data_IF_206902221567
#
_entry.id   IF_206902221567
#
_cell.length_a   1.000
_cell.length_b   1.000
_cell.length_c   1.000
_cell.angle_alpha   90.00
_cell.angle_beta   90.00
_cell.angle_gamma   90.00
#
_symmetry.space_group_name_H-M   'P 1'
#
loop_
_entity.id
_entity.type
_entity.pdbx_description
1 polymer ?
#
# COMPACT_ATOMS: atom_id res chain seq x y z
N UNK A 1 14.29 -4.47 -6.88
CA UNK A 1 13.78 -5.23 -7.47
C UNK A 1 11.96 -3.97 -7.03
N UNK A 2 11.04 -3.52 -7.51
CA UNK A 2 9.74 -2.87 -6.93
C UNK A 2 8.71 -4.13 -7.42
N UNK A 3 7.84 -4.69 -6.30
CA UNK A 3 7.08 -5.43 -6.93
C UNK A 3 5.71 -4.97 -6.54
N UNK A 4 4.81 -4.97 -7.69
CA UNK A 4 3.13 -4.50 -7.42
C UNK A 4 2.50 -6.06 -7.25
N UNK A 5 1.40 -6.32 -6.26
CA UNK A 5 0.49 -7.37 -6.26
C UNK A 5 -1.05 -6.50 -6.60
N UNK A 6 -1.52 -7.67 -7.86
CA UNK A 6 -2.95 -7.05 -8.15
C UNK A 6 -3.66 -8.45 -7.90
N UNK A 7 -5.00 -8.01 -7.69
CA UNK A 7 -5.87 -9.63 -7.21
C UNK A 7 -7.23 -8.84 -7.49
N UNK A 8 -7.99 -9.92 -7.88
CA UNK A 8 -9.13 -9.67 -8.46
C UNK A 8 -10.15 -11.31 -8.41
N UNK A 9 -10.75 -11.07 -8.66
CA UNK A 9 -12.25 -12.53 -7.79
C UNK A 9 -13.12 -12.74 -9.30
N UNK A 10 -13.00 -13.43 -9.92
CA UNK A 10 -14.36 -14.11 -10.50
C UNK A 10 -15.35 -15.13 -9.95
N UNK A 11 -16.17 -15.49 -10.17
CA UNK A 11 -17.29 -16.34 -9.77
C UNK A 11 -17.38 -17.83 -10.66
N UNK A 12 -16.72 -17.68 -11.67
CA UNK A 12 -16.47 -18.78 -12.38
C UNK A 12 -15.14 -19.35 -11.93
N UNK A 13 -14.29 -18.22 -12.23
CA UNK A 13 -12.36 -19.06 -12.21
C UNK A 13 -11.62 -18.84 -11.02
N UNK A 14 -12.62 -18.04 -10.07
CA UNK A 14 -11.89 -17.32 -8.56
C UNK A 14 -11.20 -16.41 -8.56
N UNK A 15 -9.84 -16.47 -7.76
CA UNK A 15 -9.36 -15.52 -7.77
C UNK A 15 -7.96 -15.30 -8.92
N UNK A 16 -7.75 -14.01 -9.28
CA UNK A 16 -6.34 -14.22 -9.90
C UNK A 16 -5.40 -12.74 -9.99
N UNK A 17 -4.21 -13.63 -8.98
CA UNK A 17 -3.30 -12.53 -8.86
C UNK A 17 -2.24 -12.50 -9.64
N UNK A 18 -2.02 -10.96 -10.04
CA UNK A 18 -1.43 -10.99 -11.19
C UNK A 18 -0.44 -9.89 -10.11
N UNK A 19 1.21 -10.51 -10.79
CA UNK A 19 2.18 -10.25 -9.62
C UNK A 19 3.31 -9.15 -10.90
N UNK A 20 3.44 -8.32 -10.59
CA UNK A 20 3.98 -7.17 -11.47
C UNK A 20 5.83 -6.74 -10.69
N UNK A 21 6.44 -7.08 -11.30
CA UNK A 21 7.51 -7.02 -10.97
C UNK A 21 8.88 -5.89 -12.07
N UNK A 22 9.45 -5.43 -11.35
CA UNK A 22 10.23 -4.54 -12.02
C UNK A 22 11.32 -4.81 -11.17
N UNK A 23 12.68 -5.51 -12.16
CA UNK A 23 14.05 -5.79 -11.87
C UNK A 23 14.96 -4.84 -12.56
N UNK A 24 15.63 -3.85 -11.65
CA UNK A 24 16.27 -2.83 -12.01
C UNK A 24 17.70 -3.47 -11.73
N UNK A 25 18.47 -4.15 -13.00
CA UNK A 25 19.48 -4.51 -13.12
C UNK A 25 20.78 -3.48 -13.39
N UNK A 26 21.77 -3.37 -12.18
CA UNK A 26 22.30 -2.00 -12.14
C UNK A 26 23.11 -2.09 -13.63
N UNK A 27 23.62 -0.28 -13.02
CA UNK A 27 24.25 0.65 -14.05
C UNK A 27 25.79 0.99 -13.61
N UNK A 28 26.70 1.01 -14.33
CA UNK A 28 28.06 1.84 -13.45
C UNK A 28 27.62 3.11 -13.29
N UNK A 29 27.82 3.93 -12.69
CA UNK A 29 27.82 5.45 -12.69
C UNK A 29 29.49 6.08 -12.32
N UNK A 30 29.44 6.95 -12.67
CA UNK A 30 31.04 8.10 -12.40
C UNK A 30 30.36 9.48 -11.72
N UNK A 31 30.72 9.75 -10.68
CA UNK A 31 30.27 11.03 -10.25
C UNK A 31 29.84 11.64 -8.77
N UNK A 32 29.48 11.88 -8.17
CA UNK A 32 28.81 12.06 -6.71
C UNK A 32 28.02 12.62 -6.54
N UNK A 33 26.57 12.06 -5.65
CA UNK A 33 25.46 12.65 -5.51
C UNK A 33 24.76 12.83 -6.46
N UNK A 34 24.35 14.04 -6.93
CA UNK A 34 23.48 14.70 -7.82
C UNK A 34 24.04 14.60 -9.49
N UNK A 35 25.00 14.38 -9.40
CA UNK A 35 26.35 14.66 -10.97
C UNK A 35 26.34 13.31 -11.17
N UNK A 36 25.74 12.03 -10.61
CA UNK A 36 25.94 11.23 -11.13
C UNK A 36 25.53 10.72 -12.95
N UNK A 37 26.84 10.31 -13.42
CA UNK A 37 26.52 10.00 -15.04
C UNK A 37 26.37 8.15 -15.08
N UNK A 38 25.90 8.02 -16.13
CA UNK A 38 25.45 5.85 -16.59
C UNK A 38 26.97 5.97 -17.36
N UNK A 39 27.67 5.39 -16.69
CA UNK A 39 29.00 5.26 -18.15
C UNK A 39 28.74 3.75 -18.40
N UNK A 40 27.80 2.91 -17.86
CA UNK A 40 28.29 1.47 -18.41
C UNK A 40 26.41 0.84 -17.89
N UNK A 41 25.63 0.25 -18.90
CA UNK A 41 24.64 -0.63 -18.69
C UNK A 41 24.81 -2.07 -18.24
N UNK A 42 24.25 -2.92 -17.44
CA UNK A 42 24.44 -4.31 -17.88
C UNK A 42 24.04 -4.53 -18.80
N UNK A 43 24.11 -5.66 -19.86
CA UNK A 43 24.04 -6.12 -20.46
C UNK A 43 24.18 -7.43 -21.27
N UNK A 44 23.26 -7.85 -20.25
CA UNK A 44 23.31 -9.67 -20.65
C UNK A 44 23.11 -10.00 -21.75
N UNK A 45 23.85 -10.96 -22.30
CA UNK A 45 23.55 -12.03 -23.65
C UNK A 45 22.62 -12.52 -23.50
N UNK A 46 22.30 -12.89 -25.00
CA UNK A 46 20.88 -13.44 -25.05
C UNK A 46 20.75 -14.98 -24.40
N UNK A 47 21.75 -15.69 -24.29
CA UNK A 47 22.07 -16.82 -23.62
C UNK A 47 21.67 -16.63 -22.12
N UNK A 48 21.87 -15.69 -21.30
CA UNK A 48 22.16 -15.18 -19.80
C UNK A 48 20.32 -15.16 -19.72
N UNK A 49 20.01 -14.27 -20.46
CA UNK A 49 18.86 -14.05 -20.53
C UNK A 49 17.68 -15.14 -20.65
N UNK A 50 17.76 -15.81 -21.48
CA UNK A 50 16.88 -17.36 -21.86
C UNK A 50 17.31 -18.27 -20.40
N UNK A 51 18.41 -18.34 -19.92
CA UNK A 51 18.87 -19.03 -18.75
C UNK A 51 17.95 -18.31 -17.43
N UNK A 52 18.15 -17.25 -17.08
CA UNK A 52 17.66 -16.19 -16.28
C UNK A 52 15.83 -16.39 -16.40
N UNK A 53 15.47 -16.42 -17.39
CA UNK A 53 13.75 -17.04 -17.62
C UNK A 53 12.99 -17.88 -17.66
N UNK A 54 14.04 -19.15 -18.10
CA UNK A 54 13.77 -20.58 -17.67
C UNK A 54 13.89 -20.90 -16.46
N UNK A 55 14.61 -20.06 -15.24
CA UNK A 55 14.63 -20.10 -14.20
C UNK A 55 13.82 -19.79 -13.31
N UNK A 56 13.29 -18.21 -13.57
CA UNK A 56 11.73 -18.10 -12.68
C UNK A 56 10.82 -18.76 -13.35
N UNK A 57 10.36 -19.05 -14.98
CA UNK A 57 9.32 -20.07 -15.32
C UNK A 57 9.34 -21.52 -14.34
N UNK A 58 10.76 -21.90 -14.13
CA UNK A 58 10.72 -23.04 -13.26
C UNK A 58 10.16 -22.83 -11.72
N UNK A 59 10.56 -21.38 -11.34
CA UNK A 59 10.16 -21.34 -9.87
C UNK A 59 8.56 -21.46 -9.86
N UNK A 60 8.15 -20.77 -10.86
CA UNK A 60 6.78 -20.53 -11.09
C UNK A 60 5.86 -21.60 -11.06
N UNK A 61 5.93 -22.97 -12.22
CA UNK A 61 5.97 -23.79 -12.39
C UNK A 61 5.48 -24.92 -11.43
N UNK A 62 6.91 -24.79 -10.08
CA UNK A 62 7.27 -25.63 -8.95
C UNK A 62 6.21 -25.00 -8.11
N UNK A 63 6.05 -23.68 -8.01
CA UNK A 63 5.38 -23.12 -6.84
C UNK A 63 3.89 -23.62 -7.18
N UNK A 64 3.18 -23.52 -8.40
CA UNK A 64 1.88 -24.00 -8.68
C UNK A 64 1.40 -25.47 -8.45
N UNK A 65 2.53 -26.24 -8.96
CA UNK A 65 2.51 -27.79 -9.02
C UNK A 65 2.42 -28.31 -7.37
N UNK A 66 2.89 -27.30 -6.22
CA UNK A 66 2.46 -27.23 -5.42
C UNK A 66 1.11 -27.55 -4.30
N UNK A 67 0.19 -26.74 -5.08
CA UNK A 67 -0.57 -26.24 -5.19
C UNK A 67 -1.91 -27.35 -5.92
N UNK A 68 -1.31 -27.75 -7.28
CA UNK A 68 -2.40 -28.78 -8.16
C UNK A 68 -1.03 -29.19 -8.91
N UNK A 69 -0.63 -30.50 -8.59
CA UNK A 69 0.37 -31.66 -9.18
C UNK A 69 0.06 -31.49 -10.56
N UNK A 70 -0.84 -31.40 -11.15
CA UNK A 70 -1.18 -31.73 -12.53
C UNK A 70 -1.63 -30.55 -13.45
N UNK A 71 -1.05 -29.20 -12.78
CA UNK A 71 -0.86 -27.94 -13.25
C UNK A 71 0.10 -27.59 -13.62
N UNK A 72 0.81 -27.28 -15.11
CA UNK A 72 1.95 -26.67 -15.32
C UNK A 72 0.83 -25.33 -16.42
N UNK A 73 1.63 -24.69 -16.06
CA UNK A 73 1.41 -23.41 -17.07
C UNK A 73 2.46 -23.30 -18.44
N UNK A 74 1.62 -22.71 -19.58
CA UNK A 74 2.21 -22.10 -20.57
C UNK A 74 2.85 -20.96 -20.44
N UNK A 75 3.64 -20.56 -21.77
CA UNK A 75 3.79 -19.15 -21.74
C UNK A 75 2.63 -18.11 -21.96
N UNK A 76 1.55 -18.33 -22.23
CA UNK A 76 0.15 -17.72 -22.13
C UNK A 76 -0.12 -17.23 -20.85
N UNK A 77 -0.47 -18.69 -19.50
CA UNK A 77 -0.45 -18.67 -18.69
C UNK A 77 0.13 -18.38 -17.39
N UNK A 78 1.51 -18.18 -17.36
CA UNK A 78 2.97 -18.55 -16.78
C UNK A 78 3.40 -16.73 -17.19
N UNK A 79 4.81 -16.62 -16.41
CA UNK A 79 5.59 -16.02 -16.38
C UNK A 79 5.76 -14.87 -17.86
N UNK A 80 5.35 -13.74 -17.87
CA UNK A 80 5.70 -13.34 -19.34
C UNK A 80 7.23 -12.37 -19.00
N UNK A 81 7.91 -12.21 -20.00
CA UNK A 81 9.37 -10.98 -19.44
C UNK A 81 9.33 -10.13 -20.51
N UNK A 82 9.41 -8.77 -20.42
CA UNK A 82 9.59 -7.91 -21.17
C UNK A 82 10.88 -7.41 -21.26
N UNK A 83 11.71 -6.85 -22.19
CA UNK A 83 12.39 -6.28 -22.27
C UNK A 83 12.52 -4.67 -22.03
N UNK A 84 12.90 -3.78 -21.42
CA UNK A 84 13.01 -2.36 -21.48
C UNK A 84 14.04 -1.47 -21.40
N UNK A 85 14.31 -0.93 -22.61
CA UNK A 85 15.80 -0.30 -23.05
C UNK A 85 15.86 1.23 -22.69
N UNK A 86 14.68 1.84 -23.35
CA UNK A 86 14.72 3.24 -23.57
C UNK A 86 13.52 3.75 -22.51
N UNK A 87 13.77 5.15 -22.29
CA UNK A 87 13.16 5.86 -21.32
C UNK A 87 11.24 5.94 -21.56
N UNK A 88 11.26 5.89 -22.87
CA UNK A 88 9.68 5.68 -23.00
C UNK A 88 9.35 4.07 -22.63
N UNK A 89 10.05 3.13 -22.64
CA UNK A 89 9.80 1.64 -22.24
C UNK A 89 9.21 1.73 -20.79
N UNK A 90 10.30 2.54 -20.56
CA UNK A 90 10.21 2.67 -18.33
C UNK A 90 8.97 3.72 -18.24
N UNK A 91 8.53 4.89 -19.31
CA UNK A 91 7.76 5.43 -19.10
C UNK A 91 6.09 4.75 -19.30
N UNK A 92 6.08 3.65 -20.65
CA UNK A 92 5.00 2.76 -20.83
C UNK A 92 4.88 2.18 -19.84
N UNK A 93 6.15 1.29 -19.26
CA UNK A 93 5.19 0.86 -17.86
C UNK A 93 5.26 1.23 -16.92
N UNK A 94 5.89 2.60 -16.88
CA UNK A 94 5.18 3.36 -15.20
C UNK A 94 3.75 3.45 -15.54
N UNK A 95 3.08 3.84 -16.56
CA UNK A 95 1.87 4.31 -16.80
C UNK A 95 1.19 2.92 -16.57
N UNK A 96 1.89 1.76 -17.10
CA UNK A 96 0.93 0.51 -16.65
C UNK A 96 1.13 0.09 -15.38
N UNK A 97 1.92 0.51 -14.91
CA UNK A 97 1.86 -0.41 -13.16
C UNK A 97 1.25 0.82 -12.33
N UNK A 98 1.43 2.44 -12.52
CA UNK A 98 0.74 3.09 -12.30
C UNK A 98 -0.75 2.74 -11.70
N UNK A 99 -1.27 2.45 -13.53
CA UNK A 99 -2.76 2.82 -14.31
C UNK A 99 -2.82 3.91 -13.80
N UNK A 100 -2.35 5.10 -14.39
CA UNK A 100 -3.03 6.65 -14.84
C UNK A 100 -4.05 6.80 -14.90
N UNK A 101 -5.38 6.66 -14.71
CA UNK A 101 -6.42 7.11 -15.20
C UNK A 101 -6.40 8.18 -14.68
N UNK A 102 -6.79 9.38 -15.51
CA UNK A 102 -7.35 10.74 -15.32
C UNK A 102 -6.48 11.79 -14.63
N UNK A 103 -5.03 11.55 -14.83
CA UNK A 103 -4.34 12.86 -14.48
C UNK A 103 -4.09 13.28 -12.87
N UNK A 104 -3.98 12.31 -12.24
CA UNK A 104 -4.13 12.29 -10.97
C UNK A 104 -2.97 11.40 -10.19
N UNK A 105 -2.26 12.47 -9.16
CA UNK A 105 -0.82 11.91 -9.13
C UNK A 105 0.01 10.65 -9.00
N UNK A 106 0.71 10.24 -9.14
CA UNK A 106 1.52 8.57 -9.12
C UNK A 106 1.07 8.30 -7.71
N UNK A 107 1.43 8.94 -6.95
CA UNK A 107 1.28 8.54 -4.96
C UNK A 107 -0.20 8.44 -5.02
N UNK A 108 -1.37 8.80 -5.63
CA UNK A 108 -2.83 8.37 -5.06
C UNK A 108 -3.01 6.55 -5.84
N UNK A 109 -2.15 6.57 -6.82
CA UNK A 109 -2.79 5.28 -7.55
C UNK A 109 -2.04 4.10 -6.82
N UNK A 110 -0.66 4.28 -5.95
CA UNK A 110 0.38 3.37 -5.26
C UNK A 110 -0.75 3.37 -4.38
N UNK A 111 -1.20 4.22 -3.51
CA UNK A 111 -2.17 4.27 -2.15
C UNK A 111 -3.30 3.68 -2.62
N UNK A 112 -4.83 3.86 -3.61
CA UNK A 112 -5.62 3.94 -3.90
C UNK A 112 -5.88 2.21 -4.64
N UNK A 113 -5.38 0.98 -4.19
CA UNK A 113 -5.99 0.24 -4.87
C UNK A 113 -7.39 -0.44 -5.38
N UNK A 114 -8.13 0.86 -4.03
CA UNK A 114 -10.26 0.57 -4.74
C UNK A 114 -10.08 1.12 -5.95
N UNK A 115 -9.33 2.08 -6.34
CA UNK A 115 -9.95 2.59 -7.59
C UNK A 115 -9.96 2.06 -8.47
N UNK A 116 -8.97 0.58 -9.15
CA UNK A 116 -9.34 0.02 -9.65
C UNK A 116 -10.36 -1.11 -10.45
N UNK A 117 -11.58 -0.62 -11.73
CA UNK A 117 -12.42 -1.42 -11.98
C UNK A 117 -12.08 -2.89 -12.44
N UNK A 118 -12.54 -4.06 -11.99
CA UNK A 118 -12.22 -4.97 -12.69
C UNK A 118 -12.88 -5.41 -13.62
N UNK A 119 -12.30 -5.87 -14.57
CA UNK A 119 -13.19 -6.04 -16.37
C UNK A 119 -13.77 -7.63 -16.17
N UNK A 120 -14.85 -7.79 -17.37
CA UNK A 120 -15.46 -8.98 -17.52
C UNK A 120 -15.79 -9.93 -16.47
N UNK A 121 -16.61 -9.37 -15.34
CA UNK A 121 -17.34 -9.92 -14.45
C UNK A 121 -16.35 -10.32 -13.08
N UNK A 122 -15.21 -10.31 -13.15
CA UNK A 122 -14.38 -9.62 -12.02
C UNK A 122 -14.67 -8.72 -11.22
N UNK A 123 -14.40 -8.66 -9.50
CA UNK A 123 -14.15 -7.31 -9.29
C UNK A 123 -13.07 -8.00 -8.38
N UNK A 124 -12.56 -6.19 -7.91
CA UNK A 124 -11.14 -6.31 -6.41
C UNK A 124 -12.09 -6.78 -5.21
N UNK A 125 -11.53 -6.82 -4.45
CA UNK A 125 -11.40 -7.29 -3.14
C UNK A 125 -12.08 -6.03 -2.07
N UNK A 126 -11.85 -4.57 -3.06
CA UNK A 126 -12.76 -3.55 -2.25
C UNK A 126 -14.00 -3.42 -3.14
N UNK A 127 -13.99 -3.60 -4.35
CA UNK A 127 -15.26 -3.85 -5.28
C UNK A 127 -16.72 -4.80 -4.30
N UNK A 128 -15.34 -6.04 -3.46
CA UNK A 128 -16.09 -6.97 -2.29
C UNK A 128 -17.17 -6.28 -1.45
N UNK A 129 -15.80 -5.19 -0.88
CA UNK A 129 -16.36 -4.56 0.47
C UNK A 129 -17.05 -3.89 0.22
N UNK A 130 -17.10 -3.11 -1.05
CA UNK A 130 -18.40 -1.59 -1.43
C UNK A 130 -19.72 -2.73 -1.61
N UNK A 131 -19.81 -3.87 -2.27
CA UNK A 131 -20.95 -4.60 -2.34
C UNK A 131 -21.70 -5.08 -1.39
N UNK A 132 -20.89 -5.92 0.15
CA UNK A 132 -20.59 -5.89 0.96
C UNK A 132 -22.08 -4.82 1.77
N UNK A 133 -21.27 -3.47 1.39
CA UNK A 133 -21.90 -2.60 2.47
C UNK A 133 -23.42 -2.21 1.88
N UNK A 134 -23.32 -2.43 0.40
CA UNK A 134 -24.74 -2.16 -0.26
C UNK A 134 -25.66 -3.23 0.19
N UNK A 135 -25.23 -4.25 0.18
CA UNK A 135 -26.44 -5.65 0.91
C UNK A 135 -26.61 -5.59 2.21
N UNK A 136 -25.55 -5.81 2.71
CA UNK A 136 -26.01 -5.16 4.09
C UNK A 136 -26.73 -3.92 4.62
N UNK A 137 -26.77 -2.36 4.34
CA UNK A 137 -27.30 -1.43 3.88
C UNK A 137 -28.61 -1.66 3.21
N UNK A 138 -28.99 -2.65 3.06
CA UNK A 138 -30.72 -2.95 2.36
C UNK A 138 -31.06 -2.91 0.80
N UNK A 139 -29.80 -2.75 0.47
CA UNK A 139 -30.00 -3.09 -1.13
C UNK A 139 -30.00 -4.31 -1.52
N UNK A 140 -30.80 -4.41 -2.55
CA UNK A 140 -31.09 -6.00 -3.80
C UNK A 140 -30.03 -6.07 -3.80
N UNK A 141 -29.92 -7.58 -4.45
CA UNK A 141 -28.86 -7.91 -5.20
C UNK A 141 -28.81 -7.37 -7.04
N UNK A 142 -29.79 -7.40 -7.52
CA UNK A 142 -29.86 -6.43 -8.53
C UNK A 142 -29.65 -4.73 -8.60
N UNK A 143 -29.90 -4.52 -7.69
CA UNK A 143 -29.42 -2.77 -7.40
C UNK A 143 -27.95 -1.98 -6.89
N UNK A 144 -27.25 -3.67 -5.86
CA UNK A 144 -25.97 -3.64 -5.74
C UNK A 144 -25.31 -3.75 -6.84
N UNK A 145 -23.43 -3.03 -6.92
CA UNK A 145 -22.74 -2.95 -7.90
C UNK A 145 -21.94 -4.20 -7.82
N UNK A 146 -21.44 -4.54 -8.59
CA UNK A 146 -20.28 -5.82 -8.53
C UNK A 146 -20.88 -7.00 -8.67
N UNK A 147 -20.58 -8.51 -8.23
CA UNK A 147 -20.87 -9.25 -8.43
C UNK A 147 -21.49 -10.50 -7.16
N UNK A 148 -22.05 -11.55 -7.44
CA UNK A 148 -22.47 -12.05 -5.83
C UNK A 148 -23.25 -12.21 -4.93
N UNK A 149 -23.81 -12.93 -4.48
CA UNK A 149 -24.34 -12.60 -3.03
C UNK A 149 -23.90 -12.02 -1.83
N UNK A 150 -24.31 -11.76 -0.77
CA UNK A 150 -24.29 -11.43 0.00
C UNK A 150 -22.84 -12.97 1.00
N UNK A 151 -23.24 -13.80 1.24
CA UNK A 151 -22.94 -14.47 1.85
C UNK A 151 -21.32 -15.41 0.52
N UNK A 152 -21.68 -15.00 -0.57
CA UNK A 152 -20.38 -15.25 -1.97
C UNK A 152 -19.29 -14.25 -1.28
N UNK A 153 -20.01 -12.93 -1.16
CA UNK A 153 -18.74 -11.96 -1.02
C UNK A 153 -18.32 -11.65 0.62
N UNK A 154 -18.81 -12.19 1.37
CA UNK A 154 -17.83 -12.51 3.09
C UNK A 154 -16.99 -13.67 2.43
N UNK A 155 -17.24 -14.60 2.07
CA UNK A 155 -16.79 -15.66 2.08
C UNK A 155 -15.32 -15.36 1.88
N UNK A 156 -15.38 -15.08 0.41
CA UNK A 156 -14.44 -14.12 -0.55
C UNK A 156 -13.86 -13.33 0.42
N UNK A 157 -14.16 -12.60 0.97
CA UNK A 157 -13.72 -11.16 1.94
C UNK A 157 -12.37 -12.09 3.19
N UNK A 158 -13.04 -12.75 3.53
CA UNK A 158 -12.38 -13.22 4.40
C UNK A 158 -11.20 -14.26 3.76
N UNK A 159 -11.32 -14.87 2.99
CA UNK A 159 -10.14 -15.56 2.22
C UNK A 159 -9.05 -14.66 1.63
N UNK A 160 -9.51 -13.63 1.12
CA UNK A 160 -8.68 -12.41 1.10
C UNK A 160 -7.78 -12.22 2.28
N UNK A 161 -8.40 -11.61 3.58
CA UNK A 161 -8.34 -11.22 4.42
C UNK A 161 -7.26 -12.24 5.13
N UNK A 162 -7.14 -13.31 5.31
CA UNK A 162 -6.44 -14.21 5.83
C UNK A 162 -5.02 -14.52 4.64
N UNK A 163 -5.06 -14.81 3.53
CA UNK A 163 -4.01 -14.52 2.53
C UNK A 163 -3.23 -13.30 2.54
N UNK A 164 -3.66 -12.29 2.66
CA UNK A 164 -2.92 -11.05 2.67
C UNK A 164 -2.75 -10.21 3.97
N UNK A 165 -3.35 -10.45 4.94
CA UNK A 165 -2.81 -10.22 6.45
C UNK A 165 -1.25 -10.15 6.41
N UNK A 166 -0.92 -9.10 6.38
CA UNK A 166 0.77 -8.60 6.86
C UNK A 166 1.70 -8.54 5.60
N UNK A 167 0.62 -8.40 4.61
CA UNK A 167 1.74 -8.48 2.90
C UNK A 167 1.11 -7.08 2.61
N UNK A 168 2.36 -6.28 1.93
CA UNK A 168 2.00 -5.19 0.90
C UNK A 168 1.50 -5.35 0.02
N UNK A 169 0.31 -4.32 -0.47
CA UNK A 169 0.22 -4.36 -1.93
C UNK A 169 1.28 -3.90 -3.35
N UNK A 170 2.36 -2.96 -2.33
CA UNK A 170 3.43 -2.72 -3.04
C UNK A 170 4.52 -2.55 -2.49
N UNK A 171 6.09 -3.31 -2.48
CA UNK A 171 7.18 -3.32 -2.08
C UNK A 171 7.93 -3.37 -2.92
N UNK A 172 8.93 -2.77 -1.97
CA UNK A 172 10.49 -2.16 -2.95
C UNK A 172 11.11 -3.39 -2.10
N UNK A 173 12.54 -3.62 -3.14
CA UNK A 173 13.49 -3.90 -2.46
C UNK A 173 14.13 -3.02 -1.21
N UNK A 174 14.76 -3.30 -0.13
CA UNK A 174 15.08 -2.68 0.80
C UNK A 174 16.13 -1.99 0.27
N UNK A 175 16.15 0.02 0.38
CA UNK A 175 17.41 0.70 0.13
C UNK A 175 17.12 1.32 -1.09
N UNK A 176 16.38 0.54 -2.30
CA UNK A 176 16.55 1.09 -3.21
C UNK A 176 15.97 2.28 -4.02
N UNK A 177 14.98 3.08 -2.64
CA UNK A 177 14.40 4.29 -3.20
C UNK A 177 15.59 5.19 -3.02
N UNK A 178 16.33 4.84 -1.72
CA UNK A 178 17.80 5.53 -1.23
C UNK A 178 18.61 5.24 -2.52
N UNK A 179 18.87 4.19 -3.48
CA UNK A 179 19.92 4.06 -4.22
C UNK A 179 19.48 4.73 -5.56
N UNK A 180 17.84 4.66 -5.73
CA UNK A 180 17.51 5.87 -6.61
C UNK A 180 16.79 7.71 -6.34
N UNK A 181 17.53 7.82 -4.94
CA UNK A 181 17.94 9.09 -4.92
C UNK A 181 16.79 9.64 -4.15
N UNK A 182 15.68 8.79 -4.08
CA UNK A 182 14.39 8.63 -3.64
C UNK A 182 14.09 9.09 -2.38
N UNK A 183 13.70 10.54 -1.59
CA UNK A 183 13.86 10.47 -0.18
C UNK A 183 12.09 9.74 0.40
N UNK A 184 12.19 8.99 1.24
CA UNK A 184 11.37 8.72 2.23
C UNK A 184 10.79 7.23 1.30
N UNK A 185 10.19 6.37 2.45
CA UNK A 185 9.12 5.50 1.56
C UNK A 185 9.23 3.91 1.57
N UNK A 186 10.37 3.34 2.87
CA UNK A 186 11.19 2.25 3.07
C UNK A 186 10.51 1.51 4.63
N UNK A 187 9.40 1.91 4.92
CA UNK A 187 9.08 1.56 6.12
C UNK A 187 7.46 2.31 6.32
N UNK A 188 6.53 1.37 6.85
CA UNK A 188 5.41 1.48 7.43
C UNK A 188 4.52 2.23 7.55
N UNK A 189 5.98 3.08 8.73
CA UNK A 189 5.88 4.44 8.75
C UNK A 189 5.48 5.42 7.94
N UNK A 190 6.22 5.57 6.44
CA UNK A 190 6.45 6.74 5.33
C UNK A 190 5.55 6.03 4.36
N UNK A 191 4.52 5.27 4.37
CA UNK A 191 3.51 4.74 3.65
C UNK A 191 2.61 5.85 4.38
N UNK A 192 2.34 6.21 5.74
CA UNK A 192 1.05 6.70 6.61
C UNK A 192 1.52 8.12 6.23
N UNK A 193 2.56 8.54 6.08
CA UNK A 193 3.24 9.59 5.74
C UNK A 193 2.47 10.79 4.44
N UNK A 194 2.63 9.35 3.31
CA UNK A 194 2.44 9.51 2.00
C UNK A 194 0.71 9.87 2.01
N UNK A 195 -0.06 8.89 2.77
CA UNK A 195 -1.68 9.24 2.87
C UNK A 195 -1.32 10.43 3.71
N UNK A 196 -1.26 10.77 4.70
CA UNK A 196 -1.02 12.52 5.09
C UNK A 196 -0.61 13.32 4.62
N UNK A 197 0.00 13.54 3.62
CA UNK A 197 0.71 14.77 2.96
C UNK A 197 -0.38 14.73 1.83
N UNK A 198 -0.94 13.73 1.12
CA UNK A 198 -1.73 14.01 0.02
C UNK A 198 -3.11 14.53 0.93
N UNK A 199 -3.86 15.08 1.91
CA UNK A 199 -4.80 15.96 2.35
C UNK A 199 -3.79 17.08 2.93
N UNK A 200 -2.58 17.41 3.21
CA UNK A 200 -1.72 18.62 3.20
C UNK A 200 -2.19 19.34 1.76
N UNK A 201 -2.69 19.24 0.75
CA UNK A 201 -2.96 19.63 -0.04
C UNK A 201 -4.49 20.07 -0.19
N UNK A 202 -4.88 21.26 0.72
CA UNK A 202 -6.20 21.96 0.78
C UNK A 202 -7.43 21.38 1.44
N UNK A 203 -7.64 20.44 2.37
CA UNK A 203 -8.64 19.90 3.09
C UNK A 203 -8.44 21.57 4.32
N UNK A 204 -9.67 21.90 4.12
CA UNK A 204 -9.95 22.47 5.67
C UNK A 204 -10.18 21.92 6.88
N UNK A 205 -8.83 21.76 7.82
CA UNK A 205 -8.92 20.87 8.64
C UNK A 205 -10.24 21.47 9.90
N UNK A 206 -11.31 20.28 10.13
CA UNK A 206 -12.63 20.51 10.51
C UNK A 206 -12.58 20.02 11.59
N UNK A 207 -13.36 20.63 12.58
CA UNK A 207 -13.80 20.22 14.12
C UNK A 207 -14.17 18.97 13.75
N UNK A 208 -13.82 17.83 15.02
CA UNK A 208 -13.51 16.61 14.97
C UNK A 208 -14.53 16.01 15.90
N UNK A 209 -14.85 14.89 16.12
CA UNK A 209 -15.37 14.25 17.56
C UNK A 209 -14.12 12.98 17.87
N UNK A 210 -13.76 12.99 18.57
CA UNK A 210 -12.99 11.74 19.13
C UNK A 210 -13.55 11.09 20.14
N UNK A 211 -14.30 9.80 20.01
CA UNK A 211 -14.73 8.86 20.78
C UNK A 211 -14.06 7.88 21.19
N UNK A 212 -14.10 8.01 22.35
CA UNK A 212 -13.28 6.75 23.60
C UNK A 212 -13.52 5.49 22.85
N UNK A 213 -12.15 4.94 23.12
CA UNK A 213 -11.67 3.65 22.45
C UNK A 213 -13.33 2.40 23.05
N UNK A 214 -13.40 2.69 24.61
CA UNK A 214 -15.23 2.26 25.06
C UNK A 214 -16.20 2.42 24.21
N UNK A 215 -15.94 3.65 23.92
CA UNK A 215 -17.68 4.25 23.19
C UNK A 215 -17.37 3.85 21.55
N UNK A 216 -16.56 3.62 21.54
CA UNK A 216 -16.43 2.91 20.21
C UNK A 216 -16.23 1.65 19.90
N UNK A 217 -16.32 0.61 20.81
CA UNK A 217 -16.80 -0.72 20.91
C UNK A 217 -17.86 -0.55 21.16
N UNK A 218 -18.75 0.29 21.74
CA UNK A 218 -20.12 -0.04 22.23
C UNK A 218 -21.03 0.49 21.03
N UNK A 219 -20.61 1.47 20.01
CA UNK A 219 -21.16 1.43 18.72
C UNK A 219 -21.01 0.64 17.55
N UNK A 220 -19.86 -0.34 17.79
CA UNK A 220 -19.53 -1.36 16.97
C UNK A 220 -20.45 -2.16 17.37
N UNK A 221 -20.60 -2.63 18.44
CA UNK A 221 -21.20 -4.28 18.50
C UNK A 221 -22.93 -3.95 18.39
N UNK A 222 -22.94 -3.01 18.33
CA UNK A 222 -24.63 -2.45 17.90
C UNK A 222 -25.22 -2.39 16.21
N UNK A 223 -23.78 -1.61 15.83
CA UNK A 223 -23.30 -1.65 14.23
C UNK A 223 -23.95 -0.08 13.82
N UNK A 224 -23.55 0.51 15.04
CA UNK A 224 -23.85 2.16 14.68
C UNK A 224 -23.14 2.77 14.16
N UNK A 225 -21.59 2.26 14.02
CA UNK A 225 -20.65 2.93 13.05
C UNK A 225 -20.59 3.46 12.40
N UNK A 226 -21.75 2.93 11.08
CA UNK A 226 -22.15 3.87 9.94
C UNK A 226 -22.52 5.11 10.22
N UNK A 227 -23.63 5.38 11.05
CA UNK A 227 -24.49 6.38 11.73
C UNK A 227 -23.37 7.44 12.80
N UNK A 228 -22.39 6.82 13.24
CA UNK A 228 -21.99 7.39 14.08
C UNK A 228 -20.97 8.16 12.88
N UNK A 229 -19.96 8.02 12.32
CA UNK A 229 -19.27 8.56 10.71
C UNK A 229 -20.45 9.51 10.37
N UNK A 230 -21.59 9.12 9.66
CA UNK A 230 -22.56 10.36 9.66
C UNK A 230 -22.90 11.41 9.99
N UNK A 231 -23.13 10.96 11.08
CA UNK A 231 -23.06 12.44 12.07
C UNK A 231 -22.53 13.17 12.66
N UNK A 232 -20.92 12.34 12.30
CA UNK A 232 -19.83 13.48 11.92
C UNK A 232 -19.54 14.22 10.70
N UNK A 233 -19.89 13.89 9.79
CA UNK A 233 -20.12 13.83 8.20
C UNK A 233 -20.55 15.69 8.55
N UNK A 234 -20.15 16.54 7.82
CA UNK A 234 -20.86 17.78 7.21
C UNK A 234 -19.67 18.89 7.12
N UNK A 235 -20.44 20.26 6.69
CA UNK A 235 -18.99 21.24 6.26
C UNK A 235 -19.36 22.27 7.57
N UNK A 236 -20.60 22.05 8.59
CA UNK A 236 -21.09 22.94 9.56
C UNK A 236 -20.21 22.82 10.42
N UNK A 237 -19.51 21.38 10.72
CA UNK A 237 -18.02 21.63 11.81
C UNK A 237 -17.17 22.91 12.36
N UNK A 238 -17.02 23.42 11.02
CA UNK A 238 -16.24 24.74 11.71
C UNK A 238 -17.40 26.34 11.57
N UNK A 239 -18.29 25.96 11.40
CA UNK A 239 -19.69 27.14 12.30
C UNK A 239 -19.94 26.77 13.72
N UNK A 240 -19.91 25.29 14.09
CA UNK A 240 -20.57 25.08 15.32
C UNK A 240 -19.70 23.54 15.29
N UNK A 241 -18.97 23.14 15.77
CA UNK A 241 -18.19 22.44 16.57
C UNK A 241 -18.98 21.14 17.40
N UNK A 242 -20.22 22.32 18.38
CA UNK A 242 -20.81 21.53 19.42
C UNK A 242 -22.14 20.71 18.51
N UNK A 243 -22.59 21.35 17.74
CA UNK A 243 -23.46 20.45 16.66
C UNK A 243 -22.83 19.62 16.44
N UNK A 244 -22.03 19.07 15.74
CA UNK A 244 -21.83 17.45 15.52
C UNK A 244 -21.33 16.93 16.56
N UNK A 245 -20.69 17.16 17.88
CA UNK A 245 -20.72 16.90 19.15
C UNK A 245 -22.21 16.27 19.31
N UNK A 246 -23.23 17.02 19.07
CA UNK A 246 -24.48 16.41 19.56
C UNK A 246 -25.48 15.43 18.99
N UNK A 247 -24.85 15.59 17.06
CA UNK A 247 -25.16 14.39 16.43
C UNK A 247 -24.36 13.36 17.06
N UNK A 248 -23.58 12.83 17.19
CA UNK A 248 -22.47 12.11 17.07
C UNK A 248 -22.88 11.52 19.03
N UNK A 249 -22.99 12.81 19.75
CA UNK A 249 -23.38 12.21 21.07
C UNK A 249 -25.06 11.33 20.97
N UNK A 250 -25.80 11.89 20.54
CA UNK A 250 -26.96 10.87 20.10
C UNK A 250 -27.13 9.55 19.46
N UNK A 251 -26.39 9.29 18.81
CA UNK A 251 -25.86 8.25 17.96
C UNK A 251 -25.21 7.16 19.04
N UNK A 252 -24.36 7.72 19.92
CA UNK A 252 -23.84 7.20 21.01
C UNK A 252 -24.84 6.89 22.10
N UNK A 253 -25.55 7.89 22.13
CA UNK A 253 -26.04 7.38 23.54
C UNK A 253 -27.52 6.33 22.80
N UNK A 254 -27.66 5.46 21.72
CA UNK A 254 -28.52 4.45 20.91
C UNK A 254 -27.50 3.49 21.97
N UNK A 255 -26.09 3.42 22.03
CA UNK A 255 -25.03 1.81 22.25
C UNK A 255 -24.84 2.52 23.86
N UNK A 256 -25.35 3.45 24.57
CA UNK A 256 -25.60 3.68 26.17
C UNK A 256 -23.80 4.25 26.69
N UNK A 257 -23.18 4.97 25.47
CA UNK A 257 -21.89 5.65 25.55
C UNK A 257 -21.95 7.51 25.15
N UNK A 258 -23.25 8.10 25.31
CA UNK A 258 -23.58 9.33 24.96
C UNK A 258 -22.22 10.11 25.70
N UNK A 259 -21.95 9.61 26.60
CA UNK A 259 -20.84 11.05 27.28
C UNK A 259 -19.01 10.08 26.98
N UNK A 260 -18.85 9.15 25.62
CA UNK A 260 -17.59 8.42 25.38
C UNK A 260 -17.24 9.68 24.07
N UNK A 261 -17.50 10.81 24.31
CA UNK A 261 -16.83 12.00 22.89
C UNK A 261 -16.36 13.31 23.95
N UNK A 262 -15.49 13.42 22.89
CA UNK A 262 -14.53 14.80 23.14
C UNK A 262 -14.80 15.59 21.51
N UNK A 263 -15.51 16.72 21.70
CA UNK A 263 -15.84 17.49 20.99
C UNK A 263 -14.68 18.15 20.88
N UNK A 264 -13.72 18.47 19.25
CA UNK A 264 -12.65 19.16 19.51
C UNK A 264 -12.99 20.27 17.85
N UNK A 265 -12.33 21.75 18.68
CA UNK A 265 -12.62 23.16 17.31
C UNK A 265 -11.62 22.43 16.50
N UNK A 266 -11.86 23.12 15.42
CA UNK A 266 -10.84 23.10 14.21
C UNK A 266 -9.77 23.28 14.57
N UNK A 267 -9.27 25.03 15.60
CA UNK A 267 -7.88 24.93 16.15
C UNK A 267 -7.49 23.74 17.40
N UNK A 268 -7.77 22.92 17.88
CA UNK A 268 -7.14 21.67 18.78
C UNK A 268 -7.12 20.49 18.27
N UNK A 269 -7.85 20.45 16.77
CA UNK A 269 -7.60 19.41 15.76
C UNK A 269 -6.44 19.87 15.17
N UNK A 270 -6.22 21.62 14.83
CA UNK A 270 -4.80 22.06 14.07
C UNK A 270 -3.59 21.83 15.05
N UNK A 271 -3.76 22.10 16.49
CA UNK A 271 -2.76 21.45 17.43
C UNK A 271 -2.60 19.93 17.73
N UNK A 272 -3.41 19.44 17.91
CA UNK A 272 -3.17 17.67 17.94
C UNK A 272 -2.61 17.28 16.77
N UNK A 273 -2.90 17.89 15.22
CA UNK A 273 -2.37 17.43 14.38
C UNK A 273 -1.26 18.14 14.14
N UNK A 274 -0.47 19.55 14.82
CA UNK A 274 0.84 20.15 14.73
C UNK A 274 1.99 18.85 15.70
N UNK A 275 1.22 18.98 16.66
CA UNK A 275 1.73 18.10 17.83
C UNK A 275 2.06 16.54 17.21
N UNK A 276 0.98 15.81 16.96
CA UNK A 276 1.70 14.37 15.60
C UNK A 276 2.46 14.79 14.60
N UNK A 277 2.36 15.58 13.85
CA UNK A 277 3.67 16.08 12.83
C UNK A 277 5.16 16.32 13.73
N UNK A 278 4.89 16.84 15.15
CA UNK A 278 6.50 17.01 15.89
C UNK A 278 6.46 15.91 16.59
N UNK A 279 6.40 14.83 16.45
CA UNK A 279 5.98 13.64 17.17
C UNK A 279 6.77 12.91 15.93
N UNK A 280 6.28 13.02 14.95
CA UNK A 280 6.42 12.17 14.10
C UNK A 280 7.90 12.47 13.48
N UNK A 281 7.99 13.74 13.08
CA UNK A 281 9.84 14.08 13.14
C UNK A 281 10.72 14.20 14.39
N UNK A 282 10.39 14.03 15.34
CA UNK A 282 11.09 13.38 16.57
C UNK A 282 11.10 12.06 16.64
N UNK A 283 10.49 11.19 16.12
CA UNK A 283 10.81 9.23 15.74
C UNK A 283 11.53 9.13 14.52
N UNK A 284 11.30 10.29 13.50
CA UNK A 284 12.27 10.50 12.04
C UNK A 284 13.65 10.35 12.39
N UNK A 285 14.18 11.42 13.56
CA UNK A 285 15.11 11.95 13.50
C UNK A 285 15.59 10.76 14.22
N UNK A 286 15.13 10.25 15.49
CA UNK A 286 15.45 8.82 16.41
C UNK A 286 16.10 7.85 14.91
N UNK A 287 14.68 7.50 14.13
CA UNK A 287 15.08 6.54 13.13
C UNK A 287 16.57 6.92 12.61
N UNK A 288 16.86 8.06 12.40
CA UNK A 288 17.78 8.67 11.22
C UNK A 288 19.20 8.53 12.01
N UNK A 289 19.12 8.35 13.57
CA UNK A 289 20.04 8.19 14.44
C UNK A 289 20.63 6.69 14.75
N UNK A 290 19.40 6.05 14.79
CA UNK A 290 19.71 4.65 14.50
C UNK A 290 20.76 3.79 13.02
N UNK A 291 19.90 4.86 12.21
CA UNK A 291 20.53 4.14 10.92
C UNK A 291 21.98 4.98 10.55
N UNK A 292 22.72 5.61 11.25
CA UNK A 292 23.43 6.33 11.09
C UNK A 292 24.30 5.42 11.93
N UNK A 293 24.06 5.28 13.31
CA UNK A 293 24.98 3.81 13.89
C UNK A 293 25.11 2.69 13.35
N UNK A 294 23.62 1.44 13.03
CA UNK A 294 23.74 0.86 12.26
C UNK A 294 24.58 0.78 11.02
N UNK A 295 25.03 2.03 10.09
CA UNK A 295 26.00 2.22 9.13
C UNK A 295 27.45 2.32 9.81
N UNK A 296 27.01 2.84 10.53
CA UNK A 296 29.00 2.71 11.27
C UNK A 296 29.02 1.48 12.38
N UNK A 297 28.42 0.43 12.66
CA UNK A 297 28.52 -0.56 13.02
C UNK A 297 29.22 -1.90 12.07
N UNK A 298 28.54 -1.26 10.64
CA UNK A 298 28.48 -2.12 9.46
C UNK A 298 29.97 -1.80 8.80
N UNK A 299 30.25 -0.45 8.97
CA UNK A 299 31.85 -0.10 8.25
C UNK A 299 33.18 -0.80 9.05
N UNK A 300 33.07 -1.00 10.89
CA UNK A 300 33.82 -1.15 11.49
C UNK A 300 33.66 -2.91 11.55
N UNK A 301 32.60 -3.46 11.12
CA UNK A 301 33.04 -4.67 10.66
C UNK A 301 33.39 -4.70 8.95
N UNK A 302 33.44 -4.31 8.42
CA UNK A 302 34.88 -4.21 7.05
C UNK A 302 35.98 -4.41 7.04
N UNK A 303 36.49 -2.96 7.97
CA UNK A 303 37.62 -2.89 8.19
C UNK A 303 38.56 -3.66 9.29
N UNK A 304 37.88 -4.83 10.13
CA UNK A 304 38.68 -5.70 10.77
C UNK A 304 38.72 -6.70 9.82
N UNK A 305 37.74 -7.34 8.60
CA UNK A 305 38.03 -8.13 7.78
C UNK A 305 39.01 -7.91 6.83
N UNK A 306 39.65 -6.50 6.50
CA UNK A 306 40.14 -6.02 5.92
C UNK A 306 41.86 -6.02 6.67
N UNK A 307 41.99 -6.42 7.45
CA UNK A 307 43.32 -6.34 7.86
C UNK A 307 43.78 -7.64 8.66
N UNK A 308 43.10 -8.59 8.07
CA UNK A 308 43.42 -10.13 8.50
C UNK A 308 43.94 -10.79 7.39
N UNK A 309 44.30 -10.30 5.74
CA UNK A 309 44.53 -11.09 4.79
C UNK A 309 45.96 -11.11 3.92
N UNK A 310 46.30 -9.78 5.09
CA UNK A 310 47.72 -9.73 4.46
C UNK A 310 49.29 -9.67 5.53
N UNK A 311 49.70 -10.78 6.39
CA UNK A 311 50.61 -11.29 7.07
C UNK A 311 50.62 -13.02 6.48
N UNK A 312 50.29 -13.58 5.63
CA UNK A 312 51.26 -14.87 5.25
C UNK A 312 51.10 -15.04 3.48
N UNK A 313 52.40 -14.66 2.88
CA UNK A 313 52.94 -15.23 1.92
C UNK A 313 54.55 -14.25 1.73
N UNK A 314 55.30 -15.49 2.83
CA UNK A 314 56.73 -15.86 2.53
C UNK A 314 57.23 -17.45 2.07
#
# INVERSE_FOLDING_TARGET
>A
MIRATEVTVGQVNGWHPHIHAIVLVGGLTTGQRAEREVVGVFDPSETSLEEWQTHWRAVWAAALRKVNPDFTPDDRHGVDFKRLETERDAHDLGEYIAKTQDGKAPALELARADLKTAAHGNVTPFELLGRIGDLTGGMTEDDATGVGSLEWNLARWHEYERATKGRRAIEWTRYLRLMLGMDGGDTEADDLDLLLGADADGGELRAGVTVTEDGWTAVTRRALDLAAIQAAEGKDGNLDPAAVGERVSEVLAAAGAANKIVVLTPAEVAEAYALMLESLALRREEAAFRRRREHEDHHTDIEVIGSLDMDTAT
#
